data_IF_303597674491
#
_entry.id   IF_303597674491
#
_cell.length_a   1.000
_cell.length_b   1.000
_cell.length_c   1.000
_cell.angle_alpha   90.00
_cell.angle_beta   90.00
_cell.angle_gamma   90.00
#
_symmetry.space_group_name_H-M   'P 1'
#
loop_
_entity.id
_entity.type
_entity.pdbx_description
1 polymer ?
#
# COMPACT_ATOMS: atom_id res chain seq x y z
N UNK A 1 12.27 14.55 1.14
CA UNK A 1 10.99 13.73 0.22
C UNK A 1 10.09 14.89 -1.31
N UNK A 2 10.95 14.68 -2.30
CA UNK A 2 9.97 15.35 -3.17
C UNK A 2 9.20 15.11 -3.96
N UNK A 3 8.27 15.95 -4.04
CA UNK A 3 6.99 15.90 -4.60
C UNK A 3 6.58 14.58 -5.56
N UNK A 4 7.68 14.50 -6.55
CA UNK A 4 8.19 13.29 -7.02
C UNK A 4 8.38 12.04 -6.73
N UNK A 5 8.52 11.96 -5.41
CA UNK A 5 8.98 10.46 -4.81
C UNK A 5 7.42 10.00 -4.11
N UNK A 6 7.04 10.81 -3.96
CA UNK A 6 5.47 10.79 -3.30
C UNK A 6 4.32 10.25 -4.42
N UNK A 7 4.57 10.72 -5.42
CA UNK A 7 3.90 10.01 -6.68
C UNK A 7 4.00 8.92 -7.58
N UNK A 8 5.14 8.54 -7.03
CA UNK A 8 5.62 7.34 -6.98
C UNK A 8 4.67 6.24 -6.40
N UNK A 9 5.04 6.21 -4.91
CA UNK A 9 4.24 5.84 -3.98
C UNK A 9 2.60 5.80 -4.29
N UNK A 10 2.10 7.13 -4.83
CA UNK A 10 0.95 6.89 -5.44
C UNK A 10 0.03 6.07 -6.55
N UNK A 11 1.36 5.58 -7.22
CA UNK A 11 0.82 5.04 -8.79
C UNK A 11 0.39 3.09 -8.05
N UNK A 12 0.89 2.88 -6.74
CA UNK A 12 0.69 1.97 -5.90
C UNK A 12 -0.76 1.51 -5.70
N UNK A 13 -0.99 2.14 -5.72
CA UNK A 13 -3.09 2.17 -5.45
C UNK A 13 -3.45 1.86 -6.71
N UNK A 14 -3.11 1.55 -7.51
CA UNK A 14 -4.14 0.93 -8.59
C UNK A 14 -4.84 0.11 -9.16
N UNK A 15 -4.24 -1.24 -8.16
CA UNK A 15 -3.98 -2.12 -8.28
C UNK A 15 -5.00 -3.40 -7.65
N UNK A 16 -6.34 -2.85 -7.36
CA UNK A 16 -7.23 -4.12 -6.81
C UNK A 16 -8.35 -4.50 -7.53
N UNK A 17 -8.12 -4.31 -8.93
CA UNK A 17 -8.88 -5.03 -10.33
C UNK A 17 -7.95 -5.91 -11.01
N UNK A 18 -6.88 -6.41 -10.38
CA UNK A 18 -6.03 -7.03 -11.50
C UNK A 18 -6.01 -9.20 -11.01
N UNK A 19 -7.31 -9.08 -10.25
CA UNK A 19 -7.25 -10.54 -10.24
C UNK A 19 -8.62 -10.95 -11.17
N UNK A 20 -8.02 -11.32 -12.34
CA UNK A 20 -9.10 -12.38 -13.04
C UNK A 20 -8.90 -13.76 -12.14
N UNK A 21 -9.90 -13.91 -11.26
CA UNK A 21 -10.61 -15.44 -10.86
C UNK A 21 -11.73 -14.85 -9.89
N UNK A 22 -12.61 -15.34 -10.19
CA UNK A 22 -13.80 -15.43 -9.25
C UNK A 22 -14.49 -15.06 -8.34
N UNK A 23 -13.62 -14.21 -7.44
CA UNK A 23 -13.77 -13.07 -5.94
C UNK A 23 -14.21 -11.73 -6.79
N UNK A 24 -15.18 -11.21 -6.82
CA UNK A 24 -15.48 -9.97 -6.90
C UNK A 24 -14.70 -8.89 -6.23
N UNK A 25 -15.02 -7.61 -6.66
CA UNK A 25 -13.96 -6.68 -5.44
C UNK A 25 -14.37 -6.75 -4.37
N UNK A 26 -13.29 -6.81 -3.44
CA UNK A 26 -13.44 -6.77 -1.81
C UNK A 26 -14.54 -5.55 -1.50
N UNK A 27 -15.37 -6.58 -0.31
CA UNK A 27 -16.44 -5.35 0.00
C UNK A 27 -16.02 -5.90 2.06
N UNK A 28 -14.39 -6.03 2.28
CA UNK A 28 -14.07 -5.67 3.87
C UNK A 28 -12.90 -6.86 3.67
N UNK A 29 -11.85 -5.47 4.73
CA UNK A 29 -10.55 -5.85 4.80
C UNK A 29 -10.14 -7.12 4.90
N UNK A 30 -10.49 -8.11 5.22
CA UNK A 30 -10.39 -9.54 5.19
C UNK A 30 -10.78 -10.46 4.43
N UNK A 31 -11.60 -10.17 3.20
CA UNK A 31 -11.76 -10.64 1.73
C UNK A 31 -10.88 -11.00 1.20
N UNK A 32 -11.14 -12.56 0.61
CA UNK A 32 -9.94 -13.54 0.18
C UNK A 32 -8.87 -13.43 0.79
N UNK A 33 -8.57 -13.16 2.57
CA UNK A 33 -7.58 -13.35 3.04
C UNK A 33 -7.03 -15.20 2.65
N UNK A 34 -5.92 -14.85 2.37
CA UNK A 34 -4.66 -16.00 1.97
C UNK A 34 -3.36 -15.79 2.67
N UNK A 35 -2.60 -17.04 2.24
CA UNK A 35 -0.99 -16.68 3.09
C UNK A 35 -0.33 -15.55 2.10
N UNK A 36 0.45 -14.25 2.45
CA UNK A 36 1.01 -13.34 1.85
C UNK A 36 3.00 -13.86 1.88
N UNK A 37 3.02 -13.47 0.91
CA UNK A 37 4.89 -13.89 0.78
C UNK A 37 5.44 -12.64 0.26
N UNK A 38 5.65 -11.37 0.83
CA UNK A 38 6.57 -10.92 -0.29
C UNK A 38 7.51 -11.10 -0.97
N UNK A 39 8.25 -11.74 -0.06
CA UNK A 39 9.60 -12.20 -0.32
C UNK A 39 9.71 -13.50 -0.77
N UNK A 40 10.63 -14.14 -1.56
CA UNK A 40 10.72 -15.31 -1.88
C UNK A 40 11.59 -15.97 -0.32
N UNK A 41 11.27 -16.77 0.20
CA UNK A 41 11.81 -17.46 1.19
C UNK A 41 12.23 -16.99 2.67
N UNK A 42 11.48 -16.22 2.43
CA UNK A 42 10.97 -15.21 3.69
C UNK A 42 9.47 -15.90 4.15
N UNK A 43 9.56 -15.97 5.92
CA UNK A 43 7.97 -16.56 6.75
C UNK A 43 6.86 -15.74 5.67
N UNK A 44 5.90 -16.45 5.27
CA UNK A 44 4.52 -16.04 5.09
C UNK A 44 3.60 -14.78 6.38
N UNK A 45 3.17 -14.17 6.02
CA UNK A 45 2.17 -13.81 7.14
C UNK A 45 0.86 -14.44 6.65
N UNK A 46 0.02 -15.37 7.54
CA UNK A 46 -0.99 -15.48 7.25
C UNK A 46 -2.26 -15.15 7.62
N UNK A 47 -3.46 -15.57 6.96
CA UNK A 47 -4.64 -14.47 6.68
C UNK A 47 -4.71 -12.89 6.49
N UNK A 48 -4.03 -12.58 5.47
CA UNK A 48 -3.93 -11.59 4.93
C UNK A 48 -4.60 -11.48 4.07
N UNK A 49 -5.52 -10.17 4.15
CA UNK A 49 -7.03 -9.99 2.98
C UNK A 49 -6.13 -9.31 1.94
N UNK A 50 -6.95 -9.52 0.85
CA UNK A 50 -6.83 -8.60 -0.55
C UNK A 50 -6.47 -7.80 -0.84
N UNK A 51 -7.27 -6.48 -0.10
CA UNK A 51 -7.06 -5.47 0.48
C UNK A 51 -5.54 -4.87 0.77
N UNK A 52 -4.68 -5.56 1.29
CA UNK A 52 -4.04 -5.38 2.49
C UNK A 52 -2.80 -6.03 1.34
N UNK A 53 -2.77 -7.35 0.86
CA UNK A 53 -1.94 -7.54 -0.22
C UNK A 53 -1.67 -6.59 -1.38
N UNK A 54 -2.63 -6.61 -1.96
CA UNK A 54 -2.54 -5.92 -3.34
C UNK A 54 -2.13 -4.50 -3.06
N UNK A 55 -2.43 -3.29 -1.87
CA UNK A 55 -1.88 -2.27 -1.51
C UNK A 55 -0.51 -2.53 -1.29
N UNK A 56 0.53 -3.53 -0.48
CA UNK A 56 1.79 -3.72 0.05
C UNK A 56 2.39 -4.46 -1.48
N UNK A 57 1.83 -4.63 -2.24
CA UNK A 57 2.62 -4.78 -3.21
C UNK A 57 2.59 -4.30 -4.55
N UNK A 58 1.05 -3.30 -4.65
CA UNK A 58 1.57 -1.81 -5.11
C UNK A 58 2.68 -1.04 -4.54
N UNK A 59 3.05 -0.91 -3.45
CA UNK A 59 3.67 -0.13 -2.76
C UNK A 59 5.29 0.03 -2.59
N UNK A 60 5.45 -1.56 -2.92
CA UNK A 60 6.70 -2.20 -2.71
C UNK A 60 7.06 -1.54 -4.75
N UNK A 61 6.47 -2.10 -5.67
CA UNK A 61 6.51 -2.49 -6.65
C UNK A 61 7.04 -0.12 -7.32
N UNK A 62 5.92 0.74 -6.41
CA UNK A 62 6.53 1.79 -6.74
C UNK A 62 7.46 2.20 -6.00
N UNK A 63 7.90 1.86 -4.64
CA UNK A 63 8.78 1.82 -3.85
C UNK A 63 10.33 1.41 -4.29
N UNK A 64 10.62 0.49 -5.31
CA UNK A 64 11.75 -0.44 -5.21
C UNK A 64 12.41 0.21 -6.48
N UNK A 65 12.41 1.20 -6.91
CA UNK A 65 13.11 2.18 -8.04
C UNK A 65 13.33 3.96 -8.00
N UNK A 66 12.27 3.91 -7.38
CA UNK A 66 12.22 5.68 -6.34
C UNK A 66 12.70 6.34 -4.94
N UNK A 67 12.96 5.47 -4.22
CA UNK A 67 13.07 5.20 -3.01
C UNK A 67 14.76 5.20 -2.55
N UNK A 68 15.23 6.01 -1.48
CA UNK A 68 17.13 5.52 -1.22
C UNK A 68 17.02 4.05 -1.02
N UNK A 69 18.02 3.58 -0.65
CA UNK A 69 18.24 2.46 -0.48
C UNK A 69 18.02 2.04 1.13
N UNK A 70 18.38 3.10 2.18
CA UNK A 70 18.13 2.58 3.67
C UNK A 70 16.13 2.89 3.43
N UNK A 71 15.39 3.04 2.56
CA UNK A 71 14.07 2.80 2.55
C UNK A 71 13.47 1.88 2.50
N UNK A 72 14.33 1.47 0.91
CA UNK A 72 14.51 0.16 0.02
C UNK A 72 14.49 -1.36 0.80
N UNK A 73 15.13 -1.00 1.86
CA UNK A 73 16.18 -2.23 3.03
C UNK A 73 14.72 -2.43 3.58
N UNK A 74 13.82 -1.43 4.35
CA UNK A 74 12.52 -2.03 5.27
C UNK A 74 11.62 -1.58 4.24
N UNK A 75 11.50 -1.60 2.76
CA UNK A 75 10.17 -1.23 2.28
C UNK A 75 9.10 -1.96 2.35
N UNK A 76 8.93 -3.39 2.68
CA UNK A 76 7.72 -4.26 2.96
C UNK A 76 7.12 -3.75 4.45
N UNK A 77 7.70 -3.20 5.37
CA UNK A 77 7.89 -2.65 7.03
C UNK A 77 6.95 -1.37 6.64
N UNK A 78 7.50 -0.35 6.03
CA UNK A 78 7.19 0.66 5.51
C UNK A 78 5.45 0.39 4.61
N UNK A 79 5.59 -0.23 3.73
CA UNK A 79 4.15 -0.42 3.07
C UNK A 79 3.58 -1.23 4.00
N UNK A 80 3.84 -1.84 4.88
CA UNK A 80 2.77 -2.61 6.13
C UNK A 80 1.96 -1.54 6.75
N UNK A 81 3.14 -0.48 7.84
CA UNK A 81 2.64 0.35 8.33
C UNK A 81 1.81 1.61 7.78
N UNK A 82 2.14 1.78 6.53
CA UNK A 82 0.90 2.24 5.89
C UNK A 82 -0.35 2.33 5.47
N UNK A 83 -0.27 0.95 5.34
CA UNK A 83 -1.67 0.22 4.95
C UNK A 83 -2.57 -0.37 6.63
N UNK A 84 -1.80 -0.21 8.00
CA UNK A 84 -2.39 -0.34 9.11
C UNK A 84 -2.66 0.98 9.51
N UNK A 85 -2.17 2.04 9.34
CA UNK A 85 -2.72 3.09 9.38
C UNK A 85 -3.66 3.62 8.74
N UNK A 86 -3.62 3.09 7.66
CA UNK A 86 -4.76 3.56 6.40
C UNK A 86 -6.10 3.19 6.84
N UNK A 87 -5.62 1.58 7.48
CA UNK A 87 -7.27 0.92 8.10
C UNK A 87 -7.37 1.63 8.82
N UNK A 88 -6.60 1.96 10.35
CA UNK A 88 -7.36 2.50 11.25
C UNK A 88 -8.08 3.91 11.46
N UNK A 89 -7.18 4.32 10.04
CA UNK A 89 -8.00 6.40 9.91
C UNK A 89 -9.27 6.27 8.93
N UNK A 90 -9.43 4.46 8.14
CA UNK A 90 -10.19 5.28 7.15
C UNK A 90 -11.63 4.10 7.35
N UNK A 91 -12.67 4.37 6.99
CA UNK A 91 -13.75 2.88 6.95
C UNK A 91 -13.44 2.33 5.33
N UNK A 92 -13.58 0.96 5.31
CA UNK A 92 -13.33 -0.18 3.98
C UNK A 92 -14.01 0.95 2.62
N UNK A 93 -15.51 1.32 3.08
CA UNK A 93 -15.72 2.05 1.83
C UNK A 93 -14.91 3.95 1.47
N UNK A 94 -14.22 4.28 2.61
CA UNK A 94 -13.53 5.81 1.99
C UNK A 94 -12.33 5.27 1.47
N UNK A 95 -11.77 4.03 2.11
CA UNK A 95 -10.31 3.17 0.91
C UNK A 95 -10.53 2.85 0.02
N UNK A 96 -11.96 2.39 -0.38
CA UNK A 96 -12.58 1.72 -1.42
C UNK A 96 -12.62 3.21 -2.86
N UNK A 97 -13.19 4.10 -2.46
CA UNK A 97 -13.40 5.76 -3.03
C UNK A 97 -12.11 5.96 -3.08
N UNK A 98 -11.00 6.19 -2.42
CA UNK A 98 -9.56 6.80 -2.41
C UNK A 98 -8.88 6.02 -3.25
N UNK A 99 -9.32 4.68 -3.46
CA UNK A 99 -8.63 3.63 -4.53
C UNK A 99 -9.08 3.98 -5.67
N UNK A 100 -10.27 4.16 -6.40
CA UNK A 100 -11.23 4.21 -7.03
C UNK A 100 -10.76 5.84 -7.89
N UNK A 101 -10.43 6.65 -7.14
CA UNK A 101 -10.06 7.53 -7.48
C UNK A 101 -8.48 7.82 -8.16
N UNK A 102 -7.80 7.38 -7.27
CA UNK A 102 -6.42 7.15 -7.87
C UNK A 102 -5.99 6.41 -8.76
N UNK A 103 -7.28 5.43 -9.19
CA UNK A 103 -7.19 4.79 -10.49
C UNK A 103 -7.92 5.38 -11.44
N UNK A 104 -9.01 6.04 -11.43
CA UNK A 104 -9.39 6.81 -12.40
C UNK A 104 -8.77 7.95 -12.96
N UNK A 105 -7.76 8.81 -11.71
CA UNK A 105 -7.33 9.79 -12.18
C UNK A 105 -5.43 9.71 -11.30
N UNK A 106 -4.76 9.36 -12.54
CA UNK A 106 -3.27 9.26 -12.55
C UNK A 106 -2.30 10.30 -11.56
N UNK A 107 -2.95 11.35 -11.46
CA UNK A 107 -2.72 12.15 -11.31
C UNK A 107 -3.61 13.16 -10.17
N UNK A 108 -4.62 12.52 -9.09
CA UNK A 108 -5.55 12.63 -8.23
C UNK A 108 -4.09 12.83 -6.99
N UNK A 109 -4.35 13.83 -6.72
CA UNK A 109 -3.60 13.65 -4.97
C UNK A 109 -4.10 12.75 -4.09
N UNK A 110 -3.68 12.13 -3.38
CA UNK A 110 -3.46 11.27 -1.94
C UNK A 110 -3.90 12.24 -1.01
N UNK A 111 -5.30 12.26 -0.15
CA UNK A 111 -5.15 12.86 0.86
C UNK A 111 -4.24 13.49 1.54
N UNK A 112 -4.28 14.29 2.45
CA UNK A 112 -3.59 14.90 3.25
C UNK A 112 -2.57 14.12 4.89
N UNK A 113 -4.03 13.27 5.12
CA UNK A 113 -3.98 12.67 5.84
C UNK A 113 -3.29 11.07 5.71
N UNK A 114 -3.31 10.65 4.18
CA UNK A 114 -2.90 9.02 3.70
C UNK A 114 -1.11 9.45 3.58
N UNK A 115 -0.88 11.14 2.97
CA UNK A 115 -0.06 11.58 2.34
C UNK A 115 1.48 11.73 4.00
N UNK A 116 0.58 12.12 4.91
CA UNK A 116 1.10 11.97 6.34
C UNK A 116 1.32 10.90 6.78
N UNK A 117 0.33 9.74 6.75
CA UNK A 117 0.98 8.22 7.50
C UNK A 117 2.07 7.57 6.54
N UNK A 118 2.03 8.05 5.00
CA UNK A 118 3.01 6.50 4.36
C UNK A 118 4.64 7.64 4.59
N UNK A 119 4.35 9.74 4.75
CA UNK A 119 6.18 10.03 5.49
C UNK A 119 6.41 9.70 6.97
N UNK A 120 5.38 9.22 7.88
CA UNK A 120 5.57 8.96 9.29
C UNK A 120 6.21 7.29 8.90
N UNK A 121 5.04 6.47 8.58
CA UNK A 121 5.60 5.38 7.90
C UNK A 121 7.37 4.89 7.73
N UNK A 122 8.03 6.05 6.71
CA UNK A 122 9.17 6.32 6.20
C UNK A 122 9.94 6.54 6.85
N UNK A 123 9.82 7.41 7.98
CA UNK A 123 10.52 7.75 9.21
C UNK A 123 10.74 6.86 10.12
N UNK A 124 9.94 6.42 10.65
CA UNK A 124 9.97 5.10 11.61
C UNK A 124 10.61 4.26 11.01
N UNK A 125 10.18 3.01 10.41
CA UNK A 125 10.60 1.90 9.65
C UNK A 125 11.96 2.02 8.96
N UNK A 126 12.44 3.14 8.30
CA UNK A 126 14.30 3.15 8.22
C UNK A 126 14.58 3.87 8.83
N UNK A 127 14.12 4.15 10.24
CA UNK A 127 15.27 5.01 11.34
C UNK A 127 16.18 6.30 11.14
N UNK A 128 14.78 7.15 10.16
CA UNK A 128 14.98 8.17 10.19
C UNK A 128 14.10 9.60 10.65
N UNK A 129 13.92 8.76 11.69
CA UNK A 129 12.98 9.69 13.12
C UNK A 129 13.82 10.22 13.71
#
# INVERSE_FOLDING_TARGET
>A
MNRTRLLAIMAALILITAACGSSGAPTSWDDNAEDYCPTEGEPCEPNVGQPERNFRDGCREAGKDDLDQQVQANLDDVCKCGFDRIRDSLTFDQFKELDDDLRSNINADLTEEVSQIMRQCILEESGLG
#
